data_IF_779257703455
#
_entry.id   IF_779257703455
#
_cell.length_a   1.000
_cell.length_b   1.000
_cell.length_c   1.000
_cell.angle_alpha   90.00
_cell.angle_beta   90.00
_cell.angle_gamma   90.00
#
_symmetry.space_group_name_H-M   'P 1'
#
loop_
_entity.id
_entity.type
_entity.pdbx_description
1 polymer ?
#
# COMPACT_ATOMS: atom_id res chain seq x y z
N UNK A 1 5.38 -28.11 0.35
CA UNK A 1 4.43 -28.07 -0.40
C UNK A 1 4.32 -26.79 -1.12
N UNK A 2 4.16 -26.21 -2.08
CA UNK A 2 4.22 -24.87 -1.94
C UNK A 2 2.30 -24.57 -2.48
N UNK A 3 2.45 -23.14 -2.05
CA UNK A 3 0.76 -22.56 -1.69
C UNK A 3 0.59 -22.18 -3.34
N UNK A 4 -0.99 -22.82 -3.90
CA UNK A 4 -1.37 -22.59 -5.00
C UNK A 4 -2.40 -21.42 -5.11
N UNK A 5 -1.78 -20.68 -6.22
CA UNK A 5 -2.75 -18.94 -6.33
C UNK A 5 -4.23 -19.64 -7.35
N UNK A 6 -5.16 -18.70 -6.52
CA UNK A 6 -6.50 -19.51 -7.38
C UNK A 6 -6.48 -18.02 -8.61
N UNK A 7 -7.02 -18.83 -9.67
CA UNK A 7 -6.62 -18.17 -10.97
C UNK A 7 -8.21 -17.19 -11.02
N UNK A 8 -8.02 -16.08 -11.62
CA UNK A 8 -9.29 -15.10 -11.99
C UNK A 8 -9.70 -14.49 -10.73
N UNK A 9 -8.97 -14.84 -9.81
CA UNK A 9 -9.46 -14.34 -8.37
C UNK A 9 -8.87 -13.37 -7.93
N UNK A 10 -9.07 -12.48 -6.72
CA UNK A 10 -8.65 -11.60 -5.71
C UNK A 10 -7.14 -11.76 -5.67
N UNK A 11 -6.88 -13.26 -5.71
CA UNK A 11 -5.90 -13.85 -5.10
C UNK A 11 -4.39 -13.66 -5.83
N UNK A 12 -4.80 -13.27 -7.51
CA UNK A 12 -4.03 -13.04 -8.68
C UNK A 12 -3.52 -11.72 -8.21
N UNK A 13 -4.25 -10.68 -7.68
CA UNK A 13 -3.35 -9.19 -7.81
C UNK A 13 -3.13 -9.27 -6.38
N UNK A 14 -2.56 -10.42 -6.01
CA UNK A 14 -1.93 -10.24 -4.54
C UNK A 14 -0.03 -10.18 -4.94
N UNK A 15 0.00 -11.18 -6.01
CA UNK A 15 1.14 -11.49 -6.71
C UNK A 15 1.91 -10.83 -7.19
N UNK A 16 1.14 -9.78 -8.09
CA UNK A 16 1.68 -8.41 -8.91
C UNK A 16 2.95 -7.90 -8.15
N UNK A 17 2.19 -7.25 -7.08
CA UNK A 17 3.06 -6.26 -5.87
C UNK A 17 3.87 -6.76 -4.90
N UNK A 18 3.90 -8.27 -5.20
CA UNK A 18 4.66 -9.00 -4.30
C UNK A 18 6.36 -9.22 -4.93
N UNK A 19 5.78 -9.41 -6.61
CA UNK A 19 6.71 -9.53 -6.90
C UNK A 19 7.77 -8.51 -7.91
N UNK A 20 6.93 -7.85 -7.84
CA UNK A 20 7.36 -6.23 -8.20
C UNK A 20 8.60 -5.88 -6.78
N UNK A 21 8.12 -5.80 -5.66
CA UNK A 21 9.00 -5.78 -4.74
C UNK A 21 10.11 -6.95 -4.77
N UNK A 22 10.23 -7.86 -4.86
CA UNK A 22 11.06 -8.90 -4.82
C UNK A 22 12.02 -8.73 -5.99
N UNK A 23 11.90 -8.21 -7.17
CA UNK A 23 12.68 -7.43 -8.37
C UNK A 23 13.11 -6.68 -7.69
N UNK A 24 12.21 -5.62 -6.88
CA UNK A 24 13.15 -3.99 -6.77
C UNK A 24 14.34 -4.19 -5.70
N UNK A 25 14.00 -5.56 -4.57
CA UNK A 25 15.11 -6.17 -3.60
C UNK A 25 16.55 -6.49 -4.34
N UNK A 26 16.38 -7.08 -5.77
CA UNK A 26 17.13 -7.50 -6.14
C UNK A 26 17.78 -6.72 -7.19
N UNK A 27 17.31 -5.62 -8.11
CA UNK A 27 18.11 -4.96 -8.69
C UNK A 27 18.66 -3.66 -8.30
N UNK A 28 17.79 -3.08 -6.58
CA UNK A 28 18.06 -2.27 -5.90
C UNK A 28 18.79 -2.34 -4.48
N UNK A 29 19.51 -3.20 -3.80
CA UNK A 29 19.64 -3.55 -2.96
C UNK A 29 20.09 -2.46 -1.97
N UNK A 30 20.94 -1.63 -1.96
CA UNK A 30 21.06 -0.47 -1.19
C UNK A 30 20.36 0.24 -0.93
N UNK A 31 19.03 0.49 -1.69
CA UNK A 31 18.14 1.07 -1.73
C UNK A 31 16.80 0.55 -1.14
N UNK A 32 16.33 -0.56 -0.89
CA UNK A 32 15.02 -1.44 -0.71
C UNK A 32 15.46 -2.90 -0.53
N UNK A 33 14.67 -3.17 0.73
CA UNK A 33 15.24 -4.43 0.81
C UNK A 33 13.97 -5.23 1.43
N UNK A 34 12.96 -6.20 0.78
CA UNK A 34 12.37 -7.29 1.55
C UNK A 34 12.33 -8.56 1.41
N UNK A 35 12.81 -8.95 2.79
CA UNK A 35 12.55 -10.61 2.43
C UNK A 35 11.91 -11.08 2.78
N UNK A 36 10.44 -10.80 3.02
CA UNK A 36 9.25 -11.66 3.13
C UNK A 36 8.70 -11.28 1.29
N UNK A 37 9.00 -10.58 0.85
CA UNK A 37 8.62 -10.60 -0.51
C UNK A 37 9.05 -12.03 -1.34
N UNK A 38 10.73 -11.54 -0.95
CA UNK A 38 11.90 -12.53 -1.70
C UNK A 38 11.20 -14.44 -0.97
N UNK A 39 10.79 -13.97 -0.04
CA UNK A 39 10.35 -15.40 0.90
C UNK A 39 9.04 -15.99 0.20
N UNK A 40 8.35 -15.35 0.09
CA UNK A 40 6.89 -15.32 -0.45
C UNK A 40 7.08 -15.98 -1.78
N UNK A 41 7.42 -15.21 -2.63
CA UNK A 41 7.65 -15.71 -3.89
C UNK A 41 8.32 -17.23 -4.25
N UNK A 42 9.15 -17.44 -3.08
CA UNK A 42 9.63 -18.91 -3.25
C UNK A 42 8.63 -19.88 -2.89
N UNK A 43 7.46 -19.74 -2.05
CA UNK A 43 6.44 -20.57 -1.45
C UNK A 43 5.09 -20.66 -2.19
N UNK A 44 4.84 -19.83 -2.90
CA UNK A 44 4.03 -19.60 -3.97
C UNK A 44 4.42 -20.91 -5.23
N UNK A 45 2.61 -21.35 -6.10
CA UNK A 45 2.85 -22.33 -7.02
C UNK A 45 2.51 -21.37 -8.02
N UNK A 46 3.03 -20.88 -8.90
CA UNK A 46 2.62 -19.87 -9.71
C UNK A 46 3.06 -19.62 -10.87
N UNK A 47 2.85 -19.53 -12.09
CA UNK A 47 3.92 -19.57 -13.51
C UNK A 47 4.28 -18.01 -13.48
N UNK A 48 5.40 -18.05 -12.99
CA UNK A 48 5.90 -15.98 -13.40
C UNK A 48 6.85 -15.75 -14.27
N UNK A 49 6.73 -16.86 -15.62
CA UNK A 49 7.30 -16.85 -16.87
C UNK A 49 7.38 -15.60 -17.22
N UNK A 50 5.55 -14.93 -17.53
CA UNK A 50 5.37 -14.38 -17.88
C UNK A 50 5.89 -12.62 -17.43
N UNK A 51 5.65 -12.60 -16.33
CA UNK A 51 6.32 -11.52 -15.07
C UNK A 51 7.70 -11.24 -15.07
N UNK A 52 8.36 -12.49 -14.99
CA UNK A 52 10.34 -12.40 -15.11
C UNK A 52 10.16 -11.69 -16.83
N UNK A 53 9.61 -12.07 -17.82
CA UNK A 53 9.77 -11.75 -19.47
C UNK A 53 9.38 -10.29 -18.92
N UNK A 54 8.42 -9.56 -18.64
CA UNK A 54 7.82 -8.21 -18.47
C UNK A 54 8.77 -7.23 -17.83
N UNK A 55 8.87 -7.77 -16.35
CA UNK A 55 10.43 -7.21 -15.82
C UNK A 55 11.48 -6.71 -16.72
N UNK A 56 11.87 -7.56 -17.57
CA UNK A 56 13.27 -7.26 -18.29
C UNK A 56 13.13 -5.79 -19.06
N UNK A 57 11.48 -4.98 -19.37
CA UNK A 57 11.36 -3.73 -19.36
C UNK A 57 12.09 -2.27 -18.92
N UNK A 58 12.05 -1.51 -19.22
CA UNK A 58 13.07 -0.44 -18.37
C UNK A 58 11.24 -0.19 -17.83
N UNK A 59 9.97 0.05 -18.07
CA UNK A 59 9.28 0.74 -17.45
C UNK A 59 8.47 -0.17 -16.28
N UNK A 60 8.60 -1.73 -16.80
CA UNK A 60 8.56 -2.54 -15.58
C UNK A 60 9.47 -2.42 -13.99
N UNK A 61 10.98 -1.83 -14.61
CA UNK A 61 11.68 -2.23 -13.84
C UNK A 61 11.30 -1.10 -12.90
N UNK A 62 11.03 0.17 -13.35
CA UNK A 62 10.62 1.65 -12.70
C UNK A 62 9.18 1.12 -12.24
N UNK A 63 8.15 0.63 -12.42
CA UNK A 63 7.60 0.18 -11.64
C UNK A 63 7.49 -0.85 -10.54
N UNK A 64 8.35 -1.40 -10.62
CA UNK A 64 9.53 -2.22 -9.32
C UNK A 64 9.70 -0.84 -8.20
N UNK A 65 9.94 -0.29 -8.97
CA UNK A 65 10.80 0.72 -7.93
C UNK A 65 9.76 1.48 -7.24
N UNK A 66 8.76 1.93 -7.94
CA UNK A 66 7.37 2.90 -7.72
C UNK A 66 6.69 1.83 -6.36
N UNK A 67 6.15 0.93 -6.75
CA UNK A 67 6.08 0.19 -5.57
C UNK A 67 6.85 -0.30 -4.19
N UNK A 68 8.06 -0.13 -4.25
CA UNK A 68 8.79 -0.44 -3.35
C UNK A 68 9.04 0.69 -2.44
N UNK A 69 9.07 1.56 -3.10
CA UNK A 69 9.17 3.57 -2.22
C UNK A 69 7.99 3.61 -1.77
N UNK A 70 7.32 3.38 -2.29
CA UNK A 70 5.65 3.50 -1.88
C UNK A 70 5.22 2.67 -0.45
N UNK A 71 5.49 1.63 -0.34
CA UNK A 71 6.08 0.71 0.73
C UNK A 71 6.86 1.03 1.50
N UNK A 72 7.83 2.05 1.48
CA UNK A 72 8.94 2.50 2.14
C UNK A 72 8.29 3.90 2.79
N UNK A 73 7.67 4.54 2.04
CA UNK A 73 7.16 6.07 2.05
C UNK A 73 6.05 5.90 3.32
N UNK A 74 5.22 5.05 3.25
CA UNK A 74 4.11 4.39 4.50
C UNK A 74 5.05 3.83 5.18
N UNK A 75 5.59 3.45 5.18
CA UNK A 75 6.44 2.88 6.60
C UNK A 75 7.06 3.90 7.00
N UNK A 76 7.23 5.19 6.64
CA UNK A 76 8.21 5.97 7.28
C UNK A 76 7.18 7.01 7.79
N UNK A 77 6.08 7.35 7.41
CA UNK A 77 4.85 8.00 7.96
C UNK A 77 4.51 6.93 9.40
N UNK A 78 3.63 5.30 9.55
CA UNK A 78 4.04 4.75 9.71
C UNK A 78 4.73 5.03 11.60
N UNK A 79 6.17 4.67 10.76
CA UNK A 79 7.45 5.07 11.88
C UNK A 79 7.20 5.92 12.70
N UNK A 80 6.91 7.14 11.81
CA UNK A 80 6.97 8.46 12.60
C UNK A 80 5.77 9.10 13.45
N UNK A 81 4.34 8.38 13.28
CA UNK A 81 4.04 8.54 14.16
C UNK A 81 3.99 7.90 15.37
N UNK A 82 4.06 5.85 15.09
CA UNK A 82 4.62 5.63 16.74
C UNK A 82 6.13 6.05 17.33
N UNK A 83 6.80 7.14 16.81
CA UNK A 83 7.75 7.68 18.26
C UNK A 83 6.88 8.46 18.88
N UNK A 84 6.15 8.97 18.71
CA UNK A 84 4.88 10.10 19.53
C UNK A 84 4.08 9.28 20.31
N UNK A 85 3.45 8.03 19.54
CA UNK A 85 2.56 6.90 19.99
C UNK A 85 3.28 4.92 20.20
N UNK A 86 3.87 4.95 20.69
CA UNK A 86 5.08 3.65 20.68
C UNK A 86 3.69 2.71 20.90
N UNK A 87 3.03 2.56 21.41
CA UNK A 87 2.07 1.51 22.11
C UNK A 87 0.33 1.91 20.60
N UNK A 88 0.07 2.67 20.08
CA UNK A 88 -0.71 2.88 19.07
C UNK A 88 -0.88 1.29 18.08
N UNK A 89 -2.15 0.98 17.79
CA UNK A 89 -2.61 0.45 16.94
C UNK A 89 -2.08 0.70 15.42
N UNK A 90 -1.31 -0.15 14.98
CA UNK A 90 -1.11 -0.21 13.03
C UNK A 90 -1.69 -1.12 12.48
N UNK A 91 -2.69 0.04 11.34
CA UNK A 91 -3.79 -0.55 10.81
C UNK A 91 -3.39 -0.65 9.22
N UNK A 92 -3.21 -2.15 9.02
CA UNK A 92 -3.04 -1.55 7.35
C UNK A 92 -4.14 -2.40 6.73
N UNK A 93 -4.71 -1.70 5.98
CA UNK A 93 -5.89 -2.04 4.73
C UNK A 93 -5.62 -1.93 4.18
N UNK A 94 -6.33 -3.33 3.60
CA UNK A 94 -6.00 -3.80 2.06
C UNK A 94 -4.95 -4.50 1.99
N UNK A 95 -4.45 -5.12 2.94
CA UNK A 95 -3.43 -5.30 3.41
C UNK A 95 -2.49 -6.79 2.27
N UNK A 96 -3.07 -7.64 2.02
CA UNK A 96 -2.97 -8.55 1.18
C UNK A 96 -1.66 -9.52 1.57
N UNK A 97 -0.32 -9.11 0.85
CA UNK A 97 0.21 -10.34 1.34
C UNK A 97 2.01 -8.94 1.65
N UNK A 98 1.58 -7.92 2.23
CA UNK A 98 2.49 -7.07 2.03
C UNK A 98 2.31 -6.91 4.00
N UNK A 99 3.77 -7.49 4.13
CA UNK A 99 4.66 -7.34 5.80
C UNK A 99 4.89 -5.91 6.07
N UNK A 100 4.83 -4.23 5.65
CA UNK A 100 5.39 -3.52 5.78
C UNK A 100 4.49 -3.38 8.07
N UNK A 101 2.96 -3.53 8.03
CA UNK A 101 2.95 -3.37 9.36
C UNK A 101 3.74 -4.41 10.46
N UNK A 102 4.43 -5.26 10.09
CA UNK A 102 5.47 -6.35 11.09
C UNK A 102 6.66 -5.36 10.91
N UNK A 103 6.99 -4.92 9.89
CA UNK A 103 8.43 -4.31 10.04
C UNK A 103 8.61 -2.73 10.37
N UNK A 104 7.52 -2.55 11.12
CA UNK A 104 6.99 -1.18 11.47
C UNK A 104 6.54 -1.74 13.06
N UNK A 105 6.41 -2.63 13.71
CA UNK A 105 6.40 -3.24 14.91
C UNK A 105 8.02 -2.83 15.51
N UNK A 106 7.37 -1.69 16.99
CA UNK A 106 8.68 -0.98 17.75
C UNK A 106 8.95 -2.17 19.09
N UNK A 107 7.99 -3.42 18.63
CA UNK A 107 7.85 -4.20 20.03
C UNK A 107 6.90 -3.64 21.28
N UNK A 108 6.11 -2.62 21.11
CA UNK A 108 4.74 -2.46 22.12
C UNK A 108 3.90 -1.97 21.37
N UNK A 109 3.74 -1.55 19.86
CA UNK A 109 2.15 -1.32 19.18
C UNK A 109 1.65 -2.80 19.03
N UNK A 110 0.50 -3.16 18.50
CA UNK A 110 -0.26 -4.20 17.93
C UNK A 110 -0.62 -3.71 16.62
N UNK A 111 -0.30 -4.18 15.56
CA UNK A 111 -0.36 -4.86 14.32
C UNK A 111 -1.75 -5.05 13.78
N UNK A 112 -2.59 -4.73 13.24
CA UNK A 112 -3.91 -5.18 12.53
C UNK A 112 -3.54 -5.33 11.00
N UNK A 113 -4.13 -6.37 10.47
CA UNK A 113 -3.88 -6.72 9.28
C UNK A 113 -5.50 -7.05 8.48
N UNK A 114 -5.75 -6.42 7.53
CA UNK A 114 -7.64 -6.25 7.17
C UNK A 114 -7.39 -6.13 5.04
N UNK A 115 -8.57 -7.00 5.40
CA UNK A 115 -8.83 -7.70 3.97
C UNK A 115 -9.75 -8.47 3.66
N UNK A 116 -10.51 -8.64 2.30
CA UNK A 116 -11.22 -9.85 2.40
C UNK A 116 -10.89 -10.92 2.69
N UNK A 117 -12.26 -11.96 3.16
CA UNK A 117 -11.99 -13.34 3.58
C UNK A 117 -11.00 -14.10 2.86
N UNK A 118 -11.15 -14.52 1.95
CA UNK A 118 -10.52 -15.14 1.23
C UNK A 118 -8.95 -14.85 0.77
N UNK A 119 -8.06 -13.46 0.80
CA UNK A 119 -7.23 -12.53 0.85
C UNK A 119 -6.34 -12.95 2.22
N UNK A 120 -7.21 -13.32 3.44
CA UNK A 120 -6.73 -13.04 4.74
C UNK A 120 -6.18 -14.87 4.83
N UNK A 121 -7.59 -15.65 4.02
CA UNK A 121 -7.46 -17.41 4.36
C UNK A 121 -5.62 -17.26 3.55
N UNK A 122 -5.32 -16.69 2.07
CA UNK A 122 -3.99 -17.04 1.65
C UNK A 122 -2.80 -15.96 2.94
N UNK A 123 -3.38 -15.17 3.35
CA UNK A 123 -2.20 -14.11 4.40
C UNK A 123 -2.06 -15.33 5.22
N UNK A 124 -2.98 -16.13 6.17
CA UNK A 124 -2.71 -17.43 7.00
C UNK A 124 -1.99 -18.23 6.71
N UNK A 125 -2.01 -18.80 5.73
CA UNK A 125 -0.98 -19.26 5.15
C UNK A 125 0.02 -19.21 4.58
N UNK A 126 -0.01 -18.49 4.57
CA UNK A 126 1.94 -17.73 3.63
C UNK A 126 2.38 -16.73 4.35
N UNK A 127 1.89 -16.19 5.55
CA UNK A 127 2.11 -15.14 6.20
C UNK A 127 1.82 -14.97 7.54
N UNK A 128 1.48 -16.17 8.28
CA UNK A 128 0.39 -16.27 9.42
C UNK A 128 0.59 -14.95 10.66
N UNK A 129 -0.05 -14.51 11.20
CA UNK A 129 -0.03 -13.29 12.11
C UNK A 129 1.18 -13.43 13.50
N UNK A 130 1.59 -12.83 13.60
CA UNK A 130 2.88 -12.83 14.84
C UNK A 130 2.28 -12.60 15.93
N UNK A 131 3.30 -12.65 17.14
CA UNK A 131 2.42 -12.28 18.62
C UNK A 131 1.50 -11.35 18.89
N UNK A 132 1.97 -9.82 18.44
CA UNK A 132 1.15 -8.72 18.33
C UNK A 132 0.38 -8.09 16.81
N UNK A 133 0.40 -9.71 15.93
CA UNK A 133 -0.37 -8.95 15.08
C UNK A 133 -1.83 -9.51 15.19
N UNK A 134 -3.00 -9.12 14.76
CA UNK A 134 -3.96 -10.02 14.16
C UNK A 134 -4.38 -9.50 12.60
N UNK A 135 -4.66 -10.93 12.01
CA UNK A 135 -5.57 -10.57 10.54
C UNK A 135 -6.80 -10.91 10.69
N UNK A 136 -7.76 -9.49 10.15
CA UNK A 136 -9.07 -9.11 10.49
C UNK A 136 -9.69 -9.37 8.81
N UNK A 137 -10.24 -10.43 8.81
CA UNK A 137 -10.90 -10.48 7.49
C UNK A 137 -12.45 -9.65 7.25
N UNK A 138 -12.32 -8.89 6.85
CA UNK A 138 -13.64 -7.88 5.90
C UNK A 138 -13.54 -6.96 4.95
N UNK A 139 -14.92 -6.87 4.50
CA UNK A 139 -14.66 -5.86 3.37
C UNK A 139 -14.83 -4.02 4.65
N UNK A 140 -13.63 -3.64 3.87
CA UNK A 140 -13.53 -1.93 4.26
C UNK A 140 -14.35 -1.06 4.14
N UNK A 141 -15.59 -1.66 3.43
CA UNK A 141 -16.66 -0.56 3.45
C UNK A 141 -17.91 -0.69 4.46
N UNK A 142 -17.56 -1.97 5.08
CA UNK A 142 -18.52 -1.77 6.23
C UNK A 142 -17.75 -2.17 7.79
N UNK A 143 -18.28 -0.64 8.14
CA UNK A 143 -17.09 -0.14 9.78
C UNK A 143 -17.28 -1.26 10.83
N UNK A 144 -17.66 -2.43 10.65
CA UNK A 144 -17.60 -3.86 12.32
C UNK A 144 -16.49 -3.82 12.45
N UNK A 145 -15.70 -3.70 11.46
CA UNK A 145 -13.91 -3.45 12.11
C UNK A 145 -13.58 -2.85 12.82
N UNK A 146 -14.11 -1.44 13.02
CA UNK A 146 -13.55 -0.45 13.70
C UNK A 146 -14.08 -1.19 15.30
N UNK A 147 -14.92 -1.84 15.59
CA UNK A 147 -14.66 -2.22 17.29
C UNK A 147 -13.54 -3.36 17.54
N UNK A 148 -12.78 -4.02 16.74
CA UNK A 148 -11.88 -5.11 16.54
C UNK A 148 -10.44 -4.08 16.92
N UNK A 149 -10.49 -2.98 16.54
CA UNK A 149 -9.41 -1.99 16.79
C UNK A 149 -9.40 -1.57 18.06
N UNK A 150 -7.82 -1.94 18.90
CA UNK A 150 -7.79 -1.37 20.21
C UNK A 150 -6.92 -0.24 19.88
N UNK A 151 -7.65 1.09 19.73
CA UNK A 151 -7.23 2.23 19.52
C UNK A 151 -6.71 3.21 20.81
N UNK A 152 -6.45 2.64 21.96
CA UNK A 152 -6.73 3.54 23.27
C UNK A 152 -4.75 3.70 23.54
N UNK A 153 -4.36 3.45 22.88
CA UNK A 153 -2.33 4.38 22.50
C UNK A 153 -2.88 4.87 21.16
N UNK A 154 -3.63 5.31 20.29
CA UNK A 154 -4.11 6.09 19.28
C UNK A 154 -3.92 5.15 18.25
N UNK A 155 -4.27 5.64 16.75
CA UNK A 155 -4.04 4.71 15.76
C UNK A 155 -3.54 5.16 14.54
N UNK A 156 -2.75 4.27 13.71
CA UNK A 156 -2.21 4.47 12.47
C UNK A 156 -2.76 3.78 11.92
N UNK A 157 -3.57 4.35 10.92
CA UNK A 157 -4.17 3.17 9.40
C UNK A 157 -3.24 3.57 7.96
N UNK A 158 -2.96 2.48 7.83
CA UNK A 158 -2.07 2.81 6.27
C UNK A 158 -2.91 1.84 4.76
N UNK A 159 -3.09 2.81 3.93
CA UNK A 159 -3.91 1.69 2.35
C UNK A 159 -2.38 1.85 1.22
N UNK A 160 -2.02 0.17 0.98
CA UNK A 160 -0.67 0.91 0.03
C UNK A 160 -1.31 0.29 -1.03
N UNK A 161 -1.73 0.92 -2.08
CA UNK A 161 -2.20 0.46 -3.79
C UNK A 161 -3.74 0.39 -3.53
N UNK A 162 -4.43 0.64 -2.63
CA UNK A 162 -6.09 0.25 -2.32
C UNK A 162 -7.11 0.77 -2.56
N UNK A 163 -6.90 2.31 -2.29
CA UNK A 163 -8.30 3.22 -2.48
C UNK A 163 -8.45 3.27 -3.60
N UNK A 164 -7.70 3.50 -4.82
CA UNK A 164 -8.01 3.61 -6.59
C UNK A 164 -9.19 2.61 -6.64
N UNK A 165 -9.05 1.31 -6.08
CA UNK A 165 -10.61 0.54 -6.83
C UNK A 165 -11.46 0.98 -5.72
N UNK A 166 -11.69 2.34 -5.46
CA UNK A 166 -12.60 2.36 -4.38
C UNK A 166 -13.22 3.98 -5.15
N UNK A 167 -14.43 4.22 -5.17
CA UNK A 167 -15.43 5.51 -5.36
C UNK A 167 -15.28 6.68 -4.22
N UNK A 168 -15.07 7.83 -5.08
CA UNK A 168 -14.64 8.48 -4.37
C UNK A 168 -15.50 9.17 -3.40
N UNK A 169 -17.08 8.68 -3.34
CA UNK A 169 -17.79 8.81 -2.36
C UNK A 169 -17.62 7.98 -1.00
N UNK A 170 -17.09 6.57 -1.40
CA UNK A 170 -17.04 5.63 -0.51
C UNK A 170 -15.40 5.70 0.55
N UNK A 171 -14.81 6.46 -0.24
CA UNK A 171 -13.33 6.53 0.66
C UNK A 171 -13.91 8.03 0.87
N UNK A 172 -14.66 8.99 0.60
CA UNK A 172 -15.25 10.13 1.81
C UNK A 172 -15.85 9.34 3.01
N UNK A 173 -16.69 8.78 2.44
CA UNK A 173 -18.14 8.26 3.87
C UNK A 173 -16.57 7.68 4.65
N UNK A 174 -16.22 6.77 4.11
CA UNK A 174 -15.12 5.89 5.16
C UNK A 174 -14.19 6.58 5.82
N UNK A 175 -13.78 7.72 5.57
CA UNK A 175 -12.66 8.32 6.41
C UNK A 175 -13.17 9.61 7.38
N UNK A 176 -14.88 9.67 6.88
CA UNK A 176 -15.98 10.60 7.92
C UNK A 176 -15.80 10.23 8.65
N UNK A 177 -16.29 8.33 8.28
CA UNK A 177 -16.89 7.57 10.09
C UNK A 177 -14.96 7.35 10.45
N UNK A 178 -13.94 7.32 10.15
CA UNK A 178 -12.85 7.20 11.10
C UNK A 178 -12.80 7.90 11.71
N UNK A 179 -12.83 9.11 11.47
CA UNK A 179 -13.11 10.07 11.97
C UNK A 179 -13.84 10.16 13.22
N UNK A 180 -14.83 10.14 13.25
CA UNK A 180 -15.51 9.88 14.46
C UNK A 180 -15.15 8.47 15.25
N UNK A 181 -14.55 7.23 14.72
CA UNK A 181 -14.43 6.61 15.26
C UNK A 181 -12.87 6.36 16.41
N UNK A 182 -11.81 7.29 15.90
CA UNK A 182 -10.68 7.73 16.01
C UNK A 182 -10.30 8.98 16.19
N UNK A 183 -10.51 9.58 17.10
CA UNK A 183 -10.53 11.05 17.05
C UNK A 183 -8.80 11.64 17.31
N UNK A 184 -8.35 10.78 16.75
CA UNK A 184 -7.12 10.86 17.41
C UNK A 184 -6.08 10.13 16.09
N UNK A 185 -6.20 9.62 15.58
CA UNK A 185 -5.82 8.42 14.56
C UNK A 185 -5.40 9.49 13.58
N UNK A 186 -4.38 8.65 12.70
CA UNK A 186 -4.01 9.47 10.99
C UNK A 186 -4.49 8.30 10.13
N UNK A 187 -5.05 8.75 9.07
CA UNK A 187 -4.61 7.64 7.80
C UNK A 187 -3.54 8.19 7.12
N UNK A 188 -2.56 7.18 6.42
CA UNK A 188 -1.92 7.68 5.49
C UNK A 188 -2.10 6.40 4.22
N UNK A 189 -2.04 7.34 2.88
CA UNK A 189 -2.44 6.34 1.90
C UNK A 189 -1.59 7.01 0.54
N UNK A 190 -1.39 6.52 -0.57
CA UNK A 190 -1.01 6.64 -1.58
C UNK A 190 -2.23 7.18 -2.95
N UNK A 191 -2.19 7.99 -3.54
CA UNK A 191 -3.34 8.62 -4.28
C UNK A 191 -2.58 9.27 -5.85
N UNK A 192 -3.06 9.39 -6.67
CA UNK A 192 -2.73 10.03 -8.10
C UNK A 192 -3.84 10.37 -8.57
N UNK A 193 -3.33 11.71 -9.56
CA UNK A 193 -4.66 12.28 -10.32
C UNK A 193 -4.94 11.36 -10.96
N UNK A 194 -6.02 12.12 -11.97
CA UNK A 194 -7.12 10.94 -12.55
C UNK A 194 -6.33 10.49 -13.86
N UNK A 195 -5.11 10.89 -14.67
CA UNK A 195 -4.72 10.66 -15.78
C UNK A 195 -3.71 9.49 -15.55
N UNK A 196 -3.28 9.56 -14.07
CA UNK A 196 -2.03 7.91 -13.95
C UNK A 196 -2.53 7.16 -13.26
N UNK A 197 -3.96 7.23 -12.55
CA UNK A 197 -5.31 6.34 -12.12
C UNK A 197 -5.74 5.39 -13.46
N UNK A 198 -6.23 5.90 -14.34
CA UNK A 198 -6.32 5.67 -15.64
C UNK A 198 -5.47 4.68 -16.46
N UNK A 199 -3.92 5.28 -16.64
CA UNK A 199 -2.69 4.56 -16.53
C UNK A 199 -2.78 3.56 -15.77
N UNK A 200 -2.44 3.34 -14.66
CA UNK A 200 -2.55 2.56 -13.70
C UNK A 200 -3.21 1.22 -13.94
N UNK A 201 -4.54 1.61 -14.07
CA UNK A 201 -5.61 0.90 -14.91
C UNK A 201 -5.35 0.09 -15.98
N UNK A 202 -4.90 0.66 -16.75
CA UNK A 202 -4.52 0.11 -18.19
C UNK A 202 -3.58 -0.76 -18.39
N UNK A 203 -2.68 -0.26 -17.32
CA UNK A 203 -1.62 -1.30 -17.09
C UNK A 203 -1.12 -2.21 -16.59
N UNK A 204 -1.63 -1.90 -15.27
CA UNK A 204 -1.14 -3.10 -13.89
C UNK A 204 -2.55 -4.16 -14.33
N UNK A 205 -3.73 -3.61 -14.17
CA UNK A 205 -5.31 -4.88 -14.55
C UNK A 205 -5.20 -5.31 -16.14
N UNK A 206 -5.17 -4.59 -16.46
CA UNK A 206 -5.05 -5.34 -17.91
C UNK A 206 -3.94 -6.19 -18.32
N UNK A 207 -2.50 -6.17 -17.65
CA UNK A 207 -1.57 -7.52 -17.83
C UNK A 207 -1.88 -8.32 -16.88
N UNK A 208 -2.86 -8.14 -15.28
CA UNK A 208 -3.09 -9.39 -14.92
C UNK A 208 -4.16 -9.90 -15.26
N UNK A 209 -5.05 -9.87 -16.31
CA UNK A 209 -5.70 -9.92 -16.65
C UNK A 209 -7.29 -10.28 -16.01
N UNK A 210 -6.73 -9.10 -14.81
CA UNK A 210 -8.40 -8.53 -14.03
C UNK A 210 -9.58 -8.31 -14.74
N UNK A 211 -10.83 -8.66 -15.11
CA UNK A 211 -11.15 -8.30 -15.68
C UNK A 211 -12.87 -8.16 -14.81
N UNK A 212 -13.59 -6.48 -14.57
CA UNK A 212 -14.71 -6.15 -13.87
C UNK A 212 -13.87 -5.10 -12.51
N UNK A 213 -12.61 -4.88 -12.41
CA UNK A 213 -12.10 -4.47 -11.31
C UNK A 213 -11.81 -3.13 -12.32
N UNK A 214 -12.38 -2.14 -11.86
CA UNK A 214 -11.98 -0.50 -12.26
C UNK A 214 -11.22 -0.22 -11.16
N UNK A 215 -10.35 1.88 -11.54
CA UNK A 215 -9.62 2.55 -10.72
C UNK A 215 -10.37 3.45 -10.84
N UNK A 216 -11.08 4.22 -9.80
CA UNK A 216 -12.05 5.21 -9.91
C UNK A 216 -11.48 6.69 -9.17
N UNK A 217 -10.90 6.37 -7.45
CA UNK A 217 -10.35 6.78 -6.52
C UNK A 217 -9.21 7.74 -7.14
N UNK A 218 -9.21 9.35 -7.57
CA UNK A 218 -8.05 9.99 -7.87
C UNK A 218 -8.28 11.23 -6.93
N UNK A 219 -7.10 11.61 -6.75
CA UNK A 219 -6.62 13.05 -6.12
C UNK A 219 -5.68 13.75 -6.40
N UNK A 220 -5.39 15.35 -6.80
CA UNK A 220 -4.38 15.99 -7.60
C UNK A 220 -4.22 16.66 -6.39
N UNK A 221 -4.89 17.22 -5.40
CA UNK A 221 -4.41 18.51 -4.66
C UNK A 221 -5.23 17.62 -2.91
N UNK A 222 -4.81 16.79 -2.16
CA UNK A 222 -5.31 15.96 -1.70
C UNK A 222 -5.82 16.99 -0.59
N UNK A 223 -4.80 18.16 0.00
CA UNK A 223 -5.02 19.50 1.16
C UNK A 223 -6.80 20.01 0.78
N UNK A 224 -6.81 20.67 -0.57
CA UNK A 224 -7.78 21.02 -1.04
C UNK A 224 -9.13 19.97 -1.08
N UNK A 225 -8.82 18.93 -1.38
CA UNK A 225 -9.97 18.12 -2.46
C UNK A 225 -10.40 17.03 -0.68
N UNK A 226 -9.38 16.77 -0.06
CA UNK A 226 -10.10 15.81 0.90
C UNK A 226 -10.34 16.67 2.37
N UNK A 227 -9.80 17.94 2.54
CA UNK A 227 -9.69 19.19 3.30
C UNK A 227 -11.05 19.28 3.24
N UNK A 228 -11.32 19.32 2.31
CA UNK A 228 -12.46 19.88 1.67
C UNK A 228 -14.56 19.15 2.58
N UNK A 229 -13.79 17.68 2.50
CA UNK A 229 -14.81 16.55 2.86
C UNK A 229 -15.06 17.05 4.30
N UNK A 230 -14.39 17.02 5.46
CA UNK A 230 -14.67 17.86 6.99
C UNK A 230 -13.83 18.22 7.91
N UNK A 231 -14.07 19.32 8.21
CA UNK A 231 -13.27 20.74 8.82
C UNK A 231 -12.48 20.31 9.95
N UNK A 232 -12.62 18.95 10.20
CA UNK A 232 -11.74 18.26 11.37
C UNK A 232 -10.77 18.12 10.60
N UNK A 233 -10.88 17.40 9.49
CA UNK A 233 -9.43 16.62 8.70
C UNK A 233 -7.87 17.83 8.54
N UNK A 234 -6.99 17.51 8.99
CA UNK A 234 -5.82 18.13 8.66
C UNK A 234 -4.96 17.23 7.51
N UNK A 235 -4.94 17.89 6.53
CA UNK A 235 -4.92 16.80 5.05
C UNK A 235 -3.58 17.62 5.03
N UNK A 236 -2.40 16.91 4.85
CA UNK A 236 -0.88 16.95 4.34
C UNK A 236 -0.79 16.20 3.05
N UNK A 237 -0.27 16.58 2.07
CA UNK A 237 0.90 15.19 1.21
C UNK A 237 1.95 15.54 1.05
N UNK A 238 2.86 14.44 0.19
CA UNK A 238 3.84 14.57 -0.08
C UNK A 238 4.01 13.57 -1.46
N UNK A 239 5.27 13.76 -2.37
CA UNK A 239 4.77 13.29 -3.47
C UNK A 239 5.91 12.01 -3.34
N UNK A 240 5.29 10.85 -3.49
CA UNK A 240 5.79 9.54 -3.45
C UNK A 240 6.77 9.37 -4.20
N UNK A 241 8.39 8.79 -3.76
CA UNK A 241 9.75 8.31 -4.26
C UNK A 241 10.35 9.34 -3.86
N UNK A 242 10.30 10.63 -4.34
CA UNK A 242 11.38 12.35 -4.67
C UNK A 242 10.93 12.91 -2.91
N UNK A 243 9.68 13.05 -2.56
CA UNK A 243 9.23 13.61 -1.00
C UNK A 243 10.22 13.02 -0.18
N UNK A 244 10.67 11.51 -0.09
CA UNK A 244 10.85 10.75 1.28
C UNK A 244 12.52 10.39 0.94
N UNK A 245 12.58 10.24 -0.16
CA UNK A 245 13.84 10.10 -1.02
C UNK A 245 14.79 10.50 -1.89
N UNK A 246 15.91 10.88 -2.15
CA UNK A 246 16.73 11.42 -3.80
C UNK A 246 16.89 10.41 -4.66
N UNK A 247 16.82 9.10 -4.35
CA UNK A 247 16.93 8.11 -5.50
C UNK A 247 18.52 8.33 -5.96
N UNK A 248 19.39 8.75 -5.04
CA UNK A 248 20.78 8.56 -5.26
C UNK A 248 21.26 7.55 -5.20
N UNK A 249 20.72 6.38 -4.64
CA UNK A 249 21.30 4.66 -5.29
C UNK A 249 22.07 4.73 -6.58
N UNK A 250 23.88 4.21 -7.03
CA UNK A 250 24.75 4.10 -7.93
C UNK A 250 23.51 3.39 -8.89
N UNK A 251 22.73 2.21 -8.69
CA UNK A 251 21.87 1.28 -9.03
C UNK A 251 20.82 2.15 -9.77
N UNK A 252 20.43 3.26 -9.35
CA UNK A 252 19.54 3.93 -9.57
C UNK A 252 19.68 4.95 -10.79
N UNK A 253 19.30 4.88 -12.06
CA UNK A 253 19.50 5.55 -13.54
C UNK A 253 18.95 6.93 -13.64
N UNK A 254 19.51 7.47 -13.95
CA UNK A 254 19.52 9.01 -14.27
C UNK A 254 18.11 9.42 -15.10
N UNK A 255 17.69 8.11 -15.57
CA UNK A 255 16.24 8.29 -16.59
C UNK A 255 14.94 7.89 -15.51
N UNK A 256 15.56 7.28 -14.68
CA UNK A 256 14.41 6.96 -13.50
C UNK A 256 14.43 7.54 -12.55
N UNK A 257 15.05 8.53 -12.13
CA UNK A 257 15.43 9.94 -11.31
C UNK A 257 14.13 10.97 -11.90
N UNK A 258 14.29 10.90 -13.22
CA UNK A 258 13.32 11.63 -14.10
C UNK A 258 12.24 11.43 -14.40
N UNK A 259 11.65 10.09 -14.54
CA UNK A 259 10.46 9.16 -14.61
C UNK A 259 9.94 9.54 -13.25
N UNK A 260 10.32 10.03 -11.88
CA UNK A 260 10.61 9.69 -10.79
C UNK A 260 9.71 11.34 -10.40
N UNK A 261 10.12 12.10 -10.95
CA UNK A 261 10.60 14.13 -11.15
C UNK A 261 8.60 13.86 -12.02
N UNK A 262 8.55 13.16 -12.59
CA UNK A 262 7.36 13.05 -13.53
C UNK A 262 6.13 12.86 -12.88
N UNK A 263 6.39 11.66 -11.76
CA UNK A 263 5.42 10.95 -11.23
C UNK A 263 4.58 11.78 -10.20
N UNK A 264 5.67 12.37 -9.56
CA UNK A 264 5.43 13.32 -8.29
C UNK A 264 4.67 14.59 -8.93
N UNK A 265 5.80 15.06 -10.35
CA UNK A 265 5.16 16.54 -10.68
C UNK A 265 4.15 16.38 -11.61
N UNK A 266 3.89 15.82 -12.30
CA UNK A 266 2.30 16.02 -13.57
C UNK A 266 1.46 14.68 -13.38
N UNK A 267 1.71 13.72 -12.62
CA UNK A 267 0.90 12.69 -12.30
C UNK A 267 0.29 12.49 -10.69
N UNK A 268 1.11 13.84 -10.26
CA UNK A 268 0.94 14.10 -8.70
C UNK A 268 0.61 12.16 -7.70
N UNK A 269 1.44 12.21 -8.28
CA UNK A 269 1.75 10.51 -7.27
C UNK A 269 2.33 11.06 -5.87
N UNK A 270 1.59 10.74 -4.29
CA UNK A 270 1.36 11.28 -3.35
C UNK A 270 1.51 10.40 -2.72
N UNK A 271 2.14 10.39 -1.28
CA UNK A 271 1.67 10.16 -0.05
C UNK A 271 0.93 11.09 0.40
N UNK A 272 -0.80 10.71 1.18
CA UNK A 272 -1.61 11.59 1.69
C UNK A 272 -1.79 11.30 3.08
N UNK A 273 -1.41 11.78 4.18
CA UNK A 273 -1.68 12.11 5.32
C UNK A 273 -2.76 12.88 6.04
N UNK A 274 -3.45 12.17 6.27
CA UNK A 274 -5.05 12.92 7.16
C UNK A 274 -4.74 12.53 8.82
N UNK A 275 -4.81 13.61 9.53
CA UNK A 275 -4.88 13.43 11.03
C UNK A 275 -6.63 14.04 11.30
N UNK A 276 -6.94 13.28 11.81
CA UNK A 276 -7.92 13.45 12.57
C UNK A 276 -8.84 14.06 13.94
#
# INVERSE_FOLDING_TARGET
MKYKIEKNTVQETLVIPLYARKVCSELYPGLYHDETAVRLIAQIDHDFSEAEKNFRSLMQRFGSLEVAMRQSDLAFEVRDYLKAHPNAAVVNLGCGLDGTGRACDNGSCKVYNLDFPDVIAVRNALLPAGEREENIPCDLNDTAWFSQIDASGGAVFFASGVFYYFLTEQVKALVQKMADAFPSGVLVFDAANRTAVKMIAKTWLKSAKIKDVGAYFAVSDAPKEIGAWDSRLRVSSRGYMLGYNDLRDPSVSGFFRFLAKVGDGMMKMQIVKINF
#
